data_IF_150918928760
#
_entry.id   IF_150918928760
#
_cell.length_a   1.000
_cell.length_b   1.000
_cell.length_c   1.000
_cell.angle_alpha   90.00
_cell.angle_beta   90.00
_cell.angle_gamma   90.00
#
_symmetry.space_group_name_H-M   'P 1'
#
loop_
_entity.id
_entity.type
_entity.pdbx_description
1 polymer ?
#
# COMPACT_ATOMS: atom_id res chain seq x y z
N UNK A 1 34.09 -6.36 15.67
CA UNK A 1 33.46 -5.76 14.43
C UNK A 1 33.36 -4.29 14.18
N UNK A 2 34.01 -3.41 13.66
CA UNK A 2 34.31 -1.86 13.24
C UNK A 2 33.07 -1.31 12.88
N UNK A 3 32.64 -0.77 13.93
CA UNK A 3 31.33 0.24 13.70
C UNK A 3 31.19 1.02 12.56
N UNK A 4 32.55 1.70 12.56
CA UNK A 4 33.02 2.14 11.14
C UNK A 4 32.35 1.70 9.57
N UNK A 5 32.74 0.48 9.78
CA UNK A 5 32.88 -0.98 8.16
C UNK A 5 31.59 -1.16 8.09
N UNK A 6 30.24 -1.41 9.53
CA UNK A 6 29.57 -1.47 9.86
C UNK A 6 28.82 -0.39 8.77
N UNK A 7 29.38 1.17 9.60
CA UNK A 7 28.16 2.08 8.75
C UNK A 7 28.39 2.45 7.41
N UNK A 8 29.69 2.11 7.09
CA UNK A 8 29.94 2.49 5.63
C UNK A 8 29.68 1.18 4.48
N UNK A 9 29.16 -0.04 4.82
CA UNK A 9 28.66 -0.90 4.28
C UNK A 9 27.16 -0.74 4.25
N UNK A 10 26.51 0.09 5.18
CA UNK A 10 25.01 0.11 5.45
C UNK A 10 24.57 1.52 4.49
N UNK A 11 25.46 2.10 3.98
CA UNK A 11 25.60 3.19 2.97
C UNK A 11 25.53 3.20 1.63
N UNK A 12 24.36 1.92 0.85
CA UNK A 12 24.43 1.57 0.13
C UNK A 12 23.50 2.71 -0.67
N UNK A 13 24.40 3.37 -2.00
CA UNK A 13 23.70 4.43 -2.71
C UNK A 13 22.52 3.87 -3.41
N UNK A 14 22.66 2.59 -3.95
CA UNK A 14 21.69 1.58 -4.92
C UNK A 14 20.43 1.88 -4.17
N UNK A 15 20.09 1.77 -2.65
CA UNK A 15 19.17 1.58 -1.60
C UNK A 15 18.37 3.14 -1.48
N UNK A 16 19.55 4.13 -1.02
CA UNK A 16 19.39 5.38 -0.67
C UNK A 16 18.95 5.87 -1.97
N UNK A 17 19.09 5.47 -3.15
CA UNK A 17 18.42 6.47 -4.56
C UNK A 17 17.07 5.50 -4.96
N UNK A 18 17.21 4.47 -4.38
CA UNK A 18 15.47 4.10 -4.66
C UNK A 18 14.25 4.39 -3.33
N UNK A 19 14.97 4.44 -2.27
CA UNK A 19 13.95 4.69 -1.54
C UNK A 19 13.51 6.60 -1.71
N UNK A 20 14.66 7.27 -2.03
CA UNK A 20 14.19 9.20 -2.63
C UNK A 20 13.37 8.75 -3.70
N UNK A 21 13.94 7.89 -4.67
CA UNK A 21 13.25 7.87 -6.04
C UNK A 21 11.26 7.89 -5.56
N UNK A 22 11.09 6.41 -4.70
CA UNK A 22 10.11 6.40 -4.06
C UNK A 22 9.30 7.52 -3.12
N UNK A 23 10.00 8.11 -2.39
CA UNK A 23 9.43 8.93 -1.84
C UNK A 23 9.01 10.47 -2.32
N UNK A 24 9.87 10.73 -3.29
CA UNK A 24 9.79 11.36 -4.54
C UNK A 24 8.55 11.60 -5.22
N UNK A 25 8.48 9.81 -5.92
CA UNK A 25 6.88 9.90 -6.52
C UNK A 25 5.78 10.01 -5.58
N UNK A 26 5.76 9.71 -4.48
CA UNK A 26 4.91 10.11 -3.34
C UNK A 26 4.54 11.77 -3.27
N UNK A 27 5.61 12.38 -3.19
CA UNK A 27 5.35 13.90 -3.22
C UNK A 27 4.48 14.39 -4.69
N UNK A 28 4.92 13.77 -5.82
CA UNK A 28 4.70 13.99 -6.67
C UNK A 28 2.89 13.83 -7.11
N UNK A 29 2.63 12.67 -6.53
CA UNK A 29 1.35 12.04 -6.29
C UNK A 29 0.57 12.95 -5.57
N UNK A 30 1.19 13.42 -4.01
CA UNK A 30 0.07 14.37 -3.52
C UNK A 30 0.02 15.88 -3.95
N UNK A 31 1.25 16.10 -4.27
CA UNK A 31 1.15 17.54 -5.22
C UNK A 31 0.11 17.92 -6.00
N UNK A 32 0.11 16.85 -6.92
CA UNK A 32 -0.60 16.63 -8.05
C UNK A 32 -2.31 16.64 -7.77
N UNK A 33 -2.38 16.42 -6.50
CA UNK A 33 -4.23 16.15 -6.15
C UNK A 33 -4.45 14.84 -6.83
N UNK A 34 -3.41 14.00 -7.68
CA UNK A 34 -3.72 12.90 -8.68
C UNK A 34 -4.92 12.11 -7.49
N UNK A 35 -4.21 11.82 -6.65
CA UNK A 35 -5.16 11.01 -5.45
C UNK A 35 -6.48 10.98 -5.29
N UNK A 36 -6.32 12.74 -4.92
CA UNK A 36 -7.84 13.14 -4.39
C UNK A 36 -9.06 12.91 -5.47
N UNK A 37 -8.61 13.41 -6.99
CA UNK A 37 -9.27 13.22 -7.96
C UNK A 37 -9.63 12.18 -9.13
N UNK A 38 -8.94 10.93 -8.29
CA UNK A 38 -9.22 9.35 -8.39
C UNK A 38 -10.17 8.95 -7.19
N UNK A 39 -10.06 9.77 -6.09
CA UNK A 39 -11.27 9.48 -4.93
C UNK A 39 -12.21 10.44 -5.09
N UNK A 40 -12.63 11.72 -5.85
CA UNK A 40 -13.79 12.25 -5.91
C UNK A 40 -14.52 11.85 -7.39
N UNK A 41 -13.74 10.93 -8.29
CA UNK A 41 -14.15 10.26 -9.74
C UNK A 41 -15.03 8.87 -8.95
N UNK A 42 -14.32 8.01 -8.10
CA UNK A 42 -15.24 7.17 -7.40
C UNK A 42 -16.11 7.34 -5.80
N UNK A 43 -16.05 8.49 -5.71
CA UNK A 43 -17.14 8.47 -4.83
C UNK A 43 -18.53 8.90 -5.55
N UNK A 44 -18.41 9.09 -6.74
CA UNK A 44 -19.64 9.94 -7.47
C UNK A 44 -19.62 8.93 -8.38
N UNK A 45 -19.46 7.42 -8.37
CA UNK A 45 -20.26 6.70 -9.31
C UNK A 45 -21.29 5.99 -8.21
N UNK A 46 -22.11 5.44 -9.17
CA UNK A 46 -23.14 4.18 -8.19
C UNK A 46 -23.01 3.29 -7.96
N UNK A 47 -21.62 3.09 -7.32
CA UNK A 47 -21.41 2.13 -6.71
C UNK A 47 -21.52 1.43 -5.22
N UNK A 48 -22.15 0.81 -4.63
CA UNK A 48 -21.73 0.86 -2.89
C UNK A 48 -20.58 1.39 -2.28
N UNK A 49 -20.68 2.13 -1.32
CA UNK A 49 -19.64 2.66 -0.66
C UNK A 49 -18.52 1.36 -0.59
N UNK A 50 -19.16 0.35 0.03
CA UNK A 50 -17.70 -0.61 0.86
C UNK A 50 -17.09 -1.33 -0.97
N UNK A 51 -18.10 -0.94 -2.21
CA UNK A 51 -16.84 -1.30 -3.08
C UNK A 51 -15.67 0.27 -3.73
N UNK A 52 -16.54 1.01 -3.63
CA UNK A 52 -15.78 2.43 -3.57
C UNK A 52 -14.51 2.62 -2.62
N UNK A 53 -14.89 2.62 -1.11
CA UNK A 53 -14.20 2.44 -0.28
C UNK A 53 -12.58 1.52 -0.48
N UNK A 54 -13.21 0.05 -0.93
CA UNK A 54 -12.36 -1.16 -1.33
C UNK A 54 -11.27 -0.67 -2.77
N UNK A 55 -12.34 -0.15 -3.52
CA UNK A 55 -10.92 -0.29 -4.49
C UNK A 55 -10.09 0.78 -4.46
N UNK A 56 -10.73 2.43 -3.77
CA UNK A 56 -9.44 3.07 -3.20
C UNK A 56 -8.82 3.06 -2.60
N UNK A 57 -9.20 1.81 -1.17
CA UNK A 57 -7.43 1.48 -0.28
C UNK A 57 -6.59 0.24 -1.25
N UNK A 58 -7.13 0.19 -2.45
CA UNK A 58 -6.16 -1.05 -2.75
C UNK A 58 -5.87 0.09 -4.12
N UNK A 59 -6.34 0.65 -4.65
CA UNK A 59 -5.39 1.68 -5.45
C UNK A 59 -4.37 2.58 -5.07
N UNK A 60 -4.71 3.34 -3.53
CA UNK A 60 -3.81 3.89 -3.31
C UNK A 60 -2.45 3.18 -2.19
N UNK A 61 -2.96 2.10 -2.10
CA UNK A 61 -2.03 0.79 -1.00
C UNK A 61 -0.86 0.76 -2.07
N UNK A 62 -1.23 0.20 -3.34
CA UNK A 62 -0.71 0.04 -4.58
C UNK A 62 0.22 0.96 -5.00
N UNK A 63 -0.33 2.61 -5.32
CA UNK A 63 0.13 3.89 -5.36
C UNK A 63 1.47 3.96 -4.77
N UNK A 64 0.94 4.29 -2.95
CA UNK A 64 1.87 4.66 -2.05
C UNK A 64 3.02 3.76 -1.72
N UNK A 65 2.76 2.59 -1.60
CA UNK A 65 3.84 1.51 -1.42
C UNK A 65 3.70 1.16 0.39
N UNK A 66 3.12 1.90 1.06
CA UNK A 66 3.41 2.78 2.17
C UNK A 66 2.87 2.36 3.31
N UNK A 67 2.71 1.60 4.14
CA UNK A 67 1.33 1.98 4.82
C UNK A 67 0.78 2.84 5.73
N UNK A 68 1.56 4.26 6.24
CA UNK A 68 1.70 5.67 6.55
C UNK A 68 1.13 6.36 5.17
N UNK A 69 1.20 6.32 3.91
CA UNK A 69 0.95 6.83 3.23
C UNK A 69 -0.49 6.70 3.00
N UNK A 70 -1.23 5.06 2.95
CA UNK A 70 -2.36 4.34 2.62
C UNK A 70 -3.31 5.22 4.10
N UNK A 71 -2.62 4.85 4.92
CA UNK A 71 -4.11 5.30 6.40
C UNK A 71 -3.77 6.70 6.43
N UNK A 72 -2.65 7.40 6.34
CA UNK A 72 -2.89 9.09 5.70
C UNK A 72 -4.14 9.68 4.81
N UNK A 73 -4.40 8.95 4.07
CA UNK A 73 -5.23 9.30 2.68
C UNK A 73 -6.24 8.38 3.02
N UNK A 74 -6.27 7.30 3.38
CA UNK A 74 -7.79 6.81 3.06
C UNK A 74 -8.69 6.86 4.61
N UNK A 75 -7.77 6.66 5.76
CA UNK A 75 -8.93 6.69 6.95
C UNK A 75 -9.47 8.39 7.10
N UNK A 76 -9.08 9.36 6.91
CA UNK A 76 -10.02 10.53 6.59
C UNK A 76 -11.01 9.79 6.00
N UNK A 77 -10.73 9.75 4.98
CA UNK A 77 -12.30 9.74 3.53
C UNK A 77 -12.88 8.60 4.47
N UNK A 78 -12.47 7.67 4.88
CA UNK A 78 -13.94 7.11 5.35
C UNK A 78 -14.37 7.16 6.58
N UNK A 79 -14.13 7.83 7.39
CA UNK A 79 -14.72 8.67 8.35
C UNK A 79 -15.52 9.87 8.76
N UNK A 80 -15.04 10.99 6.89
CA UNK A 80 -16.00 11.08 6.09
C UNK A 80 -17.14 10.74 5.91
N UNK A 81 -16.76 9.80 5.33
CA UNK A 81 -17.95 9.37 4.56
C UNK A 81 -18.78 8.07 5.91
N UNK A 82 -18.69 7.76 6.46
CA UNK A 82 -19.24 6.36 7.57
C UNK A 82 -18.44 6.74 8.85
N UNK A 83 -18.90 7.54 9.58
CA UNK A 83 -18.15 8.34 11.05
C UNK A 83 -18.73 6.73 12.10
N UNK A 84 -17.55 6.37 12.48
CA UNK A 84 -17.68 5.20 13.39
C UNK A 84 -18.12 3.66 12.38
N UNK A 85 -17.78 3.61 11.39
CA UNK A 85 -18.01 2.29 11.03
C UNK A 85 -16.41 2.00 10.94
N UNK A 86 -16.44 0.63 11.96
CA UNK A 86 -15.44 -0.06 12.06
C UNK A 86 -15.40 -1.25 11.17
N UNK A 87 -16.33 -1.70 10.52
CA UNK A 87 -16.29 -2.87 9.27
C UNK A 87 -15.80 -2.32 7.65
N UNK A 88 -16.02 -0.90 7.37
CA UNK A 88 -15.92 -0.36 6.28
C UNK A 88 -14.46 0.46 6.70
N UNK A 89 -13.67 0.76 7.84
CA UNK A 89 -12.58 1.09 8.12
C UNK A 89 -11.24 -0.34 8.04
N UNK A 90 -11.83 -1.58 8.91
CA UNK A 90 -11.45 -2.59 8.61
C UNK A 90 -11.26 -2.85 6.87
N UNK A 91 -12.04 -2.60 6.01
CA UNK A 91 -11.85 -3.30 4.59
C UNK A 91 -11.19 -2.18 4.14
N UNK A 92 -10.99 -0.80 4.56
CA UNK A 92 -9.98 -0.26 3.42
C UNK A 92 -8.35 -0.13 4.31
N UNK A 93 -8.47 -0.89 5.18
CA UNK A 93 -6.95 -1.35 5.96
C UNK A 93 -6.74 -2.56 5.27
N UNK A 94 -7.18 -3.54 5.17
CA UNK A 94 -6.85 -4.57 4.32
C UNK A 94 -6.89 -4.62 2.79
N UNK A 95 -7.66 -4.29 2.33
CA UNK A 95 -7.40 -3.86 0.27
C UNK A 95 -6.69 -2.97 0.89
N UNK A 96 -6.00 -2.06 1.71
CA UNK A 96 -4.84 -1.13 1.17
C UNK A 96 -3.58 -1.90 1.45
N UNK A 97 -3.48 -2.58 2.63
CA UNK A 97 -2.34 -4.01 2.73
C UNK A 97 -2.37 -4.46 1.77
N UNK A 98 -3.48 -5.11 0.69
CA UNK A 98 -3.29 -5.72 0.19
C UNK A 98 -2.59 -5.26 -1.20
N UNK A 99 -2.63 -3.75 -1.65
CA UNK A 99 -2.51 -3.02 -2.70
C UNK A 99 -0.77 -3.12 -2.55
N UNK A 100 -0.49 -2.65 -1.42
CA UNK A 100 0.80 -2.13 -0.81
C UNK A 100 1.47 -3.98 -1.13
N UNK A 101 0.86 -4.56 -0.75
CA UNK A 101 1.95 -5.70 -0.70
C UNK A 101 2.50 -6.53 -2.25
N UNK A 102 1.57 -5.74 -3.37
CA UNK A 102 1.49 -6.08 -4.77
C UNK A 102 2.73 -5.58 -5.67
N UNK A 103 2.80 -4.35 -5.05
CA UNK A 103 3.39 -3.19 -5.82
C UNK A 103 5.24 -3.20 -5.63
N UNK A 104 5.37 -3.03 -6.98
CA UNK A 104 7.20 -2.99 -7.00
C UNK A 104 7.55 -1.13 -6.00
N UNK A 105 6.52 -0.91 -5.16
CA UNK A 105 6.75 0.61 -4.93
C UNK A 105 6.44 -0.12 -3.01
N UNK A 106 7.30 -1.00 -2.95
CA UNK A 106 6.74 -1.37 -1.35
C UNK A 106 8.05 -1.74 -0.93
N UNK A 107 8.93 -0.84 -0.47
CA UNK A 107 10.16 -0.51 0.08
C UNK A 107 10.70 -1.91 0.67
N UNK A 108 9.99 -2.20 1.61
CA UNK A 108 10.41 -3.60 2.68
C UNK A 108 10.60 -4.66 1.99
N UNK A 109 9.93 -4.81 0.19
CA UNK A 109 10.07 -6.08 -0.20
C UNK A 109 11.08 -5.78 -1.19
N UNK A 110 11.47 -4.57 -1.73
CA UNK A 110 12.42 -4.49 -2.61
C UNK A 110 14.19 -4.81 -1.94
N UNK A 111 14.06 -4.01 -0.61
CA UNK A 111 15.18 -4.07 0.33
C UNK A 111 15.25 -5.57 0.20
N UNK A 112 14.77 -6.55 0.58
CA UNK A 112 14.26 -7.89 1.02
C UNK A 112 15.18 -8.36 -0.28
N UNK A 113 14.49 -8.19 -1.34
CA UNK A 113 15.06 -8.87 -2.64
C UNK A 113 16.47 -8.48 -3.22
N UNK A 114 16.87 -7.33 -2.86
CA UNK A 114 18.19 -6.74 -3.22
C UNK A 114 18.67 -7.54 -2.54
N UNK A 115 18.81 -7.78 -0.86
CA UNK A 115 19.80 -8.29 0.06
C UNK A 115 19.82 -10.10 -0.69
N UNK A 116 19.17 -10.40 -0.48
CA UNK A 116 18.90 -11.97 -1.15
C UNK A 116 19.22 -12.34 -2.53
N UNK A 117 19.55 -11.06 -3.44
CA UNK A 117 19.63 -11.09 -5.06
C UNK A 117 18.48 -11.95 -5.22
N UNK A 118 17.17 -11.80 -4.92
CA UNK A 118 15.77 -12.81 -5.27
C UNK A 118 15.21 -12.12 -6.96
N UNK A 119 14.84 -12.70 -7.53
CA UNK A 119 14.07 -12.13 -8.41
C UNK A 119 13.02 -11.89 -8.08
N UNK A 120 12.33 -10.48 -8.42
CA UNK A 120 10.82 -9.98 -7.82
C UNK A 120 9.38 -10.33 -7.91
N UNK A 121 9.66 -11.19 -9.61
CA UNK A 121 8.48 -11.66 -10.29
C UNK A 121 8.11 -13.21 -9.58
N UNK A 122 9.43 -13.89 -9.50
CA UNK A 122 9.54 -15.23 -8.50
C UNK A 122 8.92 -15.10 -7.33
N UNK A 123 9.50 -14.20 -6.39
CA UNK A 123 9.31 -13.62 -4.84
C UNK A 123 7.85 -12.94 -4.98
N UNK A 124 6.98 -12.20 -6.10
CA UNK A 124 5.92 -11.48 -5.88
C UNK A 124 4.92 -12.77 -5.73
N UNK A 125 5.24 -14.30 -6.50
CA UNK A 125 4.09 -15.07 -7.19
C UNK A 125 3.37 -15.17 -5.33
N UNK A 126 4.04 -15.75 -4.51
CA UNK A 126 3.96 -16.55 -3.42
C UNK A 126 2.88 -15.36 -2.44
N UNK A 127 3.79 -14.10 -2.44
CA UNK A 127 3.35 -13.11 -1.60
C UNK A 127 1.69 -12.93 -2.09
N UNK A 128 1.25 -13.12 -3.73
CA UNK A 128 0.15 -12.87 -4.37
C UNK A 128 -0.66 -13.79 -3.80
N UNK A 129 -0.37 -14.87 -3.88
CA UNK A 129 -1.31 -16.54 -3.35
C UNK A 129 -1.50 -15.89 -2.07
N UNK A 130 -0.63 -15.75 -1.09
CA UNK A 130 -0.59 -15.45 0.28
C UNK A 130 -2.01 -14.53 0.87
N UNK A 131 -1.78 -13.10 -0.13
CA UNK A 131 -2.24 -12.21 -0.21
C UNK A 131 -4.05 -12.40 -0.38
N UNK A 132 -4.28 -12.92 -1.60
CA UNK A 132 -5.45 -13.43 -2.38
C UNK A 132 -5.80 -14.36 -1.20
N UNK A 133 -5.54 -15.38 -0.15
CA UNK A 133 -6.40 -15.89 0.54
C UNK A 133 -6.75 -15.13 1.63
N UNK A 134 -5.80 -14.33 2.66
CA UNK A 134 -6.16 -13.35 3.52
C UNK A 134 -7.16 -12.97 2.57
N UNK A 135 -7.42 -11.82 2.01
CA UNK A 135 -8.17 -11.11 1.34
C UNK A 135 -9.45 -11.73 0.79
N UNK A 136 -9.66 -13.10 0.27
CA UNK A 136 -10.85 -13.61 0.76
C UNK A 136 -11.16 -14.28 1.82
N UNK A 137 -10.44 -14.91 2.52
CA UNK A 137 -10.43 -15.53 4.35
C UNK A 137 -11.66 -13.75 4.66
N UNK A 138 -11.09 -12.68 4.75
CA UNK A 138 -11.51 -11.25 5.48
C UNK A 138 -12.67 -11.47 4.32
N UNK A 139 -12.70 -11.46 3.59
CA UNK A 139 -14.10 -10.86 2.44
C UNK A 139 -15.24 -11.91 3.12
N UNK A 140 -15.38 -12.91 2.96
CA UNK A 140 -15.72 -13.83 3.76
C UNK A 140 -16.41 -13.98 5.70
N UNK A 141 -15.45 -13.68 6.04
CA UNK A 141 -16.09 -13.15 7.21
C UNK A 141 -16.62 -11.68 7.75
N UNK A 142 -16.40 -10.71 6.64
CA UNK A 142 -16.99 -9.46 6.67
C UNK A 142 -18.24 -9.48 6.24
N UNK A 143 -18.69 -10.47 5.77
CA UNK A 143 -20.12 -10.73 4.94
C UNK A 143 -20.68 -11.20 6.19
N UNK A 144 -20.29 -11.94 7.28
CA UNK A 144 -21.25 -12.66 8.46
C UNK A 144 -20.80 -11.51 9.19
N UNK A 145 -20.73 -10.08 9.77
CA UNK A 145 -20.32 -9.16 10.54
C UNK A 145 -21.15 -8.36 10.01
#
# INVERSE_FOLDING_TARGET
VNVFQVLTEAFDKKLILNVMSIIFFIQILTYTKTLEEVVRVLSNSPLPIAMVVGIISLLIGVLTGISQGHVAMVMPLVAAIAPQDIKLASLALVLGVAGQMITPTHLCFIVTLDYFKADFFKALRPVFVMQTLVVTIFLLGWSFM
#
